data_IF_844474528756
#
_entry.id   IF_844474528756
#
_cell.length_a   1.000
_cell.length_b   1.000
_cell.length_c   1.000
_cell.angle_alpha   90.00
_cell.angle_beta   90.00
_cell.angle_gamma   90.00
#
_symmetry.space_group_name_H-M   'P 1'
#
loop_
_entity.id
_entity.type
_entity.pdbx_description
1 polymer ?
#
# COMPACT_ATOMS: atom_id res chain seq x y z
N UNK A 1 -49.76 8.38 14.17
CA UNK A 1 -48.99 9.64 14.76
C UNK A 1 -48.09 9.12 16.04
N UNK A 2 -48.98 7.69 16.75
CA UNK A 2 -48.24 7.65 18.29
C UNK A 2 -46.72 7.10 18.38
N UNK A 3 -46.44 6.21 17.16
CA UNK A 3 -45.11 5.78 16.98
C UNK A 3 -44.06 6.61 16.77
N UNK A 4 -44.11 7.00 16.08
CA UNK A 4 -42.98 8.64 15.31
C UNK A 4 -42.51 8.94 16.39
N UNK A 5 -43.15 9.69 17.63
CA UNK A 5 -42.99 10.61 18.96
C UNK A 5 -42.31 9.43 19.92
N UNK A 6 -42.71 8.66 19.80
CA UNK A 6 -41.69 8.02 20.98
C UNK A 6 -40.26 7.20 20.20
N UNK A 7 -40.42 7.39 18.73
CA UNK A 7 -39.07 7.16 18.34
C UNK A 7 -38.14 8.23 19.05
N UNK A 8 -38.46 9.18 18.48
CA UNK A 8 -37.77 10.64 18.92
C UNK A 8 -37.84 10.99 20.08
N UNK A 9 -38.36 10.75 20.79
CA UNK A 9 -37.90 11.00 22.66
C UNK A 9 -37.10 10.04 23.03
N UNK A 10 -37.21 8.31 22.56
CA UNK A 10 -36.39 7.50 22.79
C UNK A 10 -34.76 7.69 22.70
N UNK A 11 -34.36 8.77 21.57
CA UNK A 11 -33.31 8.86 20.51
C UNK A 11 -32.96 9.97 21.18
N UNK A 12 -33.66 11.28 22.30
CA UNK A 12 -33.56 12.11 22.82
C UNK A 12 -32.95 11.94 24.08
N UNK A 13 -33.90 10.64 24.93
CA UNK A 13 -33.11 10.36 26.03
C UNK A 13 -31.78 9.30 25.79
N UNK A 14 -31.42 8.61 24.78
CA UNK A 14 -30.43 8.11 24.09
C UNK A 14 -29.11 8.57 24.13
N UNK A 15 -29.36 10.03 23.59
CA UNK A 15 -28.82 11.42 23.21
C UNK A 15 -27.95 11.88 24.48
N UNK A 16 -28.80 12.03 25.47
CA UNK A 16 -28.11 12.83 26.71
C UNK A 16 -27.70 11.70 27.55
N UNK A 17 -28.31 10.71 27.66
CA UNK A 17 -26.99 9.41 28.42
C UNK A 17 -25.84 9.31 27.79
N UNK A 18 -25.84 9.05 26.67
CA UNK A 18 -24.52 9.01 25.79
C UNK A 18 -23.53 10.13 26.48
N UNK A 19 -24.02 11.46 26.05
CA UNK A 19 -23.26 12.48 25.98
C UNK A 19 -22.99 13.00 27.80
N UNK A 20 -23.81 12.08 29.08
CA UNK A 20 -23.13 12.54 30.33
C UNK A 20 -22.33 11.18 30.08
N UNK A 21 -22.21 10.20 29.32
CA UNK A 21 -21.26 9.54 30.10
C UNK A 21 -20.02 9.41 29.11
N UNK A 22 -19.91 10.64 27.89
CA UNK A 22 -18.47 11.22 27.11
C UNK A 22 -18.23 12.28 28.57
N UNK A 23 -18.97 12.70 29.42
CA UNK A 23 -18.48 13.87 30.23
C UNK A 23 -17.69 13.33 31.52
N UNK A 24 -18.14 12.18 31.72
CA UNK A 24 -17.55 11.35 32.60
C UNK A 24 -16.16 10.70 31.98
N UNK A 25 -16.31 10.31 30.99
CA UNK A 25 -14.90 9.45 30.64
C UNK A 25 -13.66 10.80 30.58
N UNK A 26 -14.27 11.91 29.92
CA UNK A 26 -13.39 13.06 29.85
C UNK A 26 -12.61 13.80 31.15
N UNK A 27 -13.53 13.31 32.22
CA UNK A 27 -12.91 14.28 33.65
C UNK A 27 -12.05 12.93 34.63
N UNK A 28 -12.66 11.48 34.18
CA UNK A 28 -11.24 10.51 34.28
C UNK A 28 -10.36 10.66 33.65
N UNK A 29 -10.37 10.58 32.14
CA UNK A 29 -8.93 10.79 31.39
C UNK A 29 -8.44 12.59 32.34
N UNK A 30 -8.88 13.09 32.40
CA UNK A 30 -8.22 14.24 33.29
C UNK A 30 -7.21 14.21 34.40
N UNK A 31 -8.22 12.96 35.46
CA UNK A 31 -7.34 12.79 36.47
C UNK A 31 -6.73 11.55 36.33
N UNK A 32 -6.64 10.84 36.14
CA UNK A 32 -5.43 9.99 35.31
C UNK A 32 -4.66 10.45 34.50
N UNK A 33 -4.40 11.40 33.89
CA UNK A 33 -3.59 12.24 33.34
C UNK A 33 -2.44 13.18 34.50
N UNK A 34 -3.26 13.32 35.12
CA UNK A 34 -2.72 14.27 36.64
C UNK A 34 -2.26 13.12 37.51
N UNK A 35 -2.69 12.06 37.96
CA UNK A 35 -1.86 10.91 38.53
C UNK A 35 -0.65 10.44 37.88
N UNK A 36 -0.65 10.26 36.71
CA UNK A 36 0.81 10.28 35.63
C UNK A 36 1.57 11.37 35.60
N UNK A 37 1.29 12.65 35.65
CA UNK A 37 2.19 13.68 35.73
C UNK A 37 2.92 13.85 37.34
N UNK A 38 2.65 13.07 38.29
CA UNK A 38 3.07 13.18 39.55
C UNK A 38 4.26 11.99 40.03
N UNK A 39 4.44 11.24 39.00
CA UNK A 39 5.38 9.90 39.16
C UNK A 39 6.93 10.94 39.57
N UNK A 40 7.41 10.33 40.23
CA UNK A 40 9.29 11.29 40.68
C UNK A 40 10.29 10.28 40.00
N UNK A 41 10.72 10.80 39.02
CA UNK A 41 12.20 10.25 38.44
C UNK A 41 13.20 10.89 39.65
N UNK A 42 14.17 10.05 39.65
CA UNK A 42 15.59 10.01 40.59
C UNK A 42 16.20 10.72 39.41
N UNK A 43 16.57 12.02 40.52
CA UNK A 43 18.07 12.91 40.23
C UNK A 43 19.17 12.82 39.27
N UNK A 44 19.50 14.12 38.34
CA UNK A 44 20.36 14.57 37.97
C UNK A 44 20.40 16.18 37.29
N UNK A 45 20.96 16.68 38.51
CA UNK A 45 22.10 18.00 38.55
C UNK A 45 21.20 19.07 37.47
N UNK A 46 21.24 20.45 38.15
CA UNK A 46 20.85 21.81 37.63
C UNK A 46 21.96 22.39 36.82
N UNK A 47 21.84 23.11 35.54
CA UNK A 47 22.00 24.79 35.37
C UNK A 47 22.18 24.89 33.98
N UNK A 48 21.58 25.93 33.66
CA UNK A 48 21.94 26.78 31.92
C UNK A 48 22.80 27.98 32.91
N UNK A 49 23.32 28.70 31.57
CA UNK A 49 22.59 28.82 30.41
C UNK A 49 24.09 29.22 29.13
N UNK A 50 24.22 29.56 27.82
CA UNK A 50 24.29 30.01 26.94
C UNK A 50 24.12 30.22 25.27
N UNK A 51 23.53 30.86 24.91
CA UNK A 51 24.09 31.02 23.54
C UNK A 51 25.54 31.37 22.61
N UNK A 52 25.15 30.87 21.53
CA UNK A 52 26.62 31.23 20.34
C UNK A 52 26.40 30.15 19.24
N UNK A 53 26.29 30.75 17.91
CA UNK A 53 26.82 30.83 16.62
C UNK A 53 28.00 29.50 16.43
N UNK A 54 27.58 28.68 15.22
CA UNK A 54 28.95 27.86 14.72
C UNK A 54 29.48 28.66 13.36
N UNK A 55 31.01 28.20 13.42
CA UNK A 55 31.66 28.90 12.74
C UNK A 55 32.22 27.60 11.68
N UNK A 56 32.79 28.10 10.49
CA UNK A 56 32.07 26.90 9.00
C UNK A 56 33.88 25.74 8.81
N UNK A 57 33.69 24.77 8.25
CA UNK A 57 34.68 24.12 7.80
C UNK A 57 36.22 24.62 7.32
N UNK A 58 37.10 24.37 7.39
CA UNK A 58 38.29 24.45 6.93
C UNK A 58 38.87 23.49 6.51
N UNK A 59 39.87 23.81 5.18
CA UNK A 59 40.52 23.03 4.03
C UNK A 59 41.96 22.61 4.84
N UNK A 60 42.23 21.10 3.96
CA UNK A 60 43.79 21.08 3.61
C UNK A 60 43.21 19.75 2.72
N UNK A 61 44.43 19.95 1.61
CA UNK A 61 45.14 19.79 0.51
C UNK A 61 46.12 18.71 0.81
N UNK A 62 47.38 18.03 0.39
CA UNK A 62 48.16 18.25 -0.86
C UNK A 62 48.42 16.94 -1.87
N UNK A 63 48.94 16.84 -2.40
CA UNK A 63 48.88 17.37 -3.80
C UNK A 63 49.18 16.16 -5.08
N UNK A 64 49.23 17.09 -6.56
CA UNK A 64 48.26 16.11 -7.61
C UNK A 64 49.91 15.19 -8.29
N UNK A 65 49.36 14.22 -8.80
CA UNK A 65 50.00 13.61 -10.02
C UNK A 65 49.28 13.39 -11.25
N UNK A 66 49.38 13.48 -12.43
CA UNK A 66 49.24 14.01 -13.78
C UNK A 66 48.57 12.83 -14.26
N UNK A 67 47.49 12.85 -15.68
CA UNK A 67 47.30 12.39 -16.69
C UNK A 67 47.29 10.71 -16.83
N UNK A 68 46.43 9.76 -17.85
CA UNK A 68 45.83 10.55 -18.84
C UNK A 68 44.57 9.46 -19.41
N UNK A 69 43.31 9.94 -20.14
CA UNK A 69 42.66 8.83 -20.43
C UNK A 69 43.02 9.36 -21.74
N UNK A 70 42.37 8.69 -23.18
CA UNK A 70 41.13 8.94 -23.96
C UNK A 70 39.92 7.48 -24.16
N UNK A 71 38.80 7.86 -24.55
CA UNK A 71 37.84 6.84 -25.41
C UNK A 71 38.27 6.56 -26.25
N UNK A 72 37.29 5.40 -26.89
CA UNK A 72 36.75 5.44 -28.26
C UNK A 72 35.94 4.26 -28.17
N UNK A 73 34.79 4.78 -28.97
CA UNK A 73 33.39 3.64 -29.66
C UNK A 73 33.68 2.66 -31.25
N UNK A 74 33.03 2.35 -31.68
CA UNK A 74 32.82 0.73 -32.64
C UNK A 74 32.86 1.56 -34.43
N UNK A 75 33.53 0.63 -34.84
CA UNK A 75 32.87 0.44 -36.12
C UNK A 75 33.05 -1.35 -36.68
N UNK A 76 31.98 -1.75 -37.75
CA UNK A 76 31.54 -2.98 -38.46
C UNK A 76 32.33 -2.98 -39.82
N UNK A 77 32.92 -4.12 -40.03
CA UNK A 77 32.98 -4.68 -41.82
C UNK A 77 33.72 -5.76 -41.79
N UNK A 78 33.77 -6.87 -41.94
CA UNK A 78 32.56 -7.42 -43.50
C UNK A 78 33.89 -8.65 -43.66
N UNK A 79 32.81 -9.74 -44.06
CA UNK A 79 33.64 -10.66 -44.73
C UNK A 79 34.54 -11.31 -44.72
N UNK A 80 34.60 -12.54 -44.15
CA UNK A 80 35.33 -13.39 -44.49
C UNK A 80 35.51 -14.44 -44.44
N UNK A 81 35.25 -15.44 -45.29
CA UNK A 81 34.92 -17.02 -44.69
C UNK A 81 36.30 -17.90 -44.96
N UNK A 82 37.40 -17.67 -44.19
CA UNK A 82 38.48 -18.11 -43.70
C UNK A 82 38.32 -18.62 -42.11
N UNK A 83 38.30 -18.26 -41.41
CA UNK A 83 37.88 -17.83 -40.05
C UNK A 83 37.31 -18.74 -39.57
N UNK A 84 36.09 -18.91 -40.25
CA UNK A 84 34.96 -20.43 -39.75
C UNK A 84 35.29 -21.64 -39.90
N UNK A 85 36.58 -21.87 -41.03
CA UNK A 85 36.63 -23.51 -41.25
C UNK A 85 38.04 -23.78 -40.00
N UNK A 86 38.76 -22.95 -39.51
CA UNK A 86 39.48 -23.25 -38.71
C UNK A 86 38.93 -23.20 -37.18
N UNK A 87 38.00 -22.72 -36.91
CA UNK A 87 37.03 -22.69 -35.53
C UNK A 87 36.39 -24.35 -35.38
N UNK A 88 36.13 -25.10 -36.83
CA UNK A 88 35.21 -26.25 -36.41
C UNK A 88 36.34 -27.37 -36.32
N UNK A 89 37.34 -27.46 -36.80
CA UNK A 89 38.58 -28.13 -36.51
C UNK A 89 39.37 -28.58 -34.93
N UNK A 90 39.19 -27.33 -34.35
CA UNK A 90 39.62 -27.62 -33.19
C UNK A 90 38.33 -28.11 -32.31
N UNK A 91 37.67 -28.67 -32.38
CA UNK A 91 36.40 -29.77 -31.83
C UNK A 91 36.33 -30.75 -31.58
N UNK A 92 37.54 -31.85 -32.17
CA UNK A 92 38.02 -32.83 -31.74
C UNK A 92 39.30 -33.16 -31.28
N UNK A 93 39.74 -33.49 -29.96
CA UNK A 93 40.54 -34.18 -29.12
C UNK A 93 40.74 -33.36 -27.65
N UNK A 94 39.68 -34.13 -27.06
CA UNK A 94 40.83 -33.98 -24.79
C UNK A 94 39.04 -34.15 -24.32
N UNK A 95 39.23 -35.14 -23.73
CA UNK A 95 38.30 -35.07 -22.55
C UNK A 95 38.62 -34.68 -21.03
N UNK A 96 38.72 -33.87 -20.01
CA UNK A 96 38.14 -33.60 -19.09
C UNK A 96 37.93 -33.16 -18.08
N UNK A 97 37.45 -32.95 -16.93
CA UNK A 97 36.18 -32.35 -16.39
C UNK A 97 35.86 -30.66 -15.56
N UNK A 98 35.41 -30.29 -16.45
CA UNK A 98 35.25 -28.77 -15.59
C UNK A 98 33.73 -28.13 -15.33
N UNK A 99 33.69 -28.66 -14.13
CA UNK A 99 32.67 -27.60 -13.08
C UNK A 99 31.53 -27.08 -13.74
N UNK A 100 30.40 -27.77 -13.93
CA UNK A 100 28.83 -27.13 -13.68
C UNK A 100 29.17 -26.17 -12.30
N UNK A 101 28.89 -24.69 -13.18
CA UNK A 101 28.74 -23.67 -11.92
C UNK A 101 27.05 -23.57 -11.82
N UNK A 102 26.78 -23.98 -10.87
CA UNK A 102 25.13 -24.11 -10.74
C UNK A 102 24.86 -22.70 -10.43
N UNK A 103 24.05 -21.99 -11.31
CA UNK A 103 23.17 -20.62 -10.33
C UNK A 103 22.82 -21.15 -9.03
N UNK A 104 23.36 -20.79 -8.02
CA UNK A 104 22.39 -20.79 -7.26
C UNK A 104 21.38 -20.01 -6.96
N UNK A 105 20.39 -20.59 -6.05
CA UNK A 105 18.98 -20.73 -6.26
C UNK A 105 19.13 -19.03 -5.05
N UNK A 106 18.09 -18.36 -6.33
CA UNK A 106 18.04 -17.06 -5.51
C UNK A 106 17.53 -16.97 -4.28
N UNK A 107 17.73 -16.42 -3.28
CA UNK A 107 17.33 -16.65 -2.15
C UNK A 107 15.72 -16.11 -1.61
N UNK A 108 15.06 -17.09 -1.69
CA UNK A 108 13.46 -16.72 -1.45
C UNK A 108 13.47 -15.95 -0.13
N UNK A 109 12.71 -14.58 -0.67
CA UNK A 109 12.38 -13.27 0.15
C UNK A 109 11.92 -13.62 2.12
N UNK A 110 12.55 -13.67 2.50
CA UNK A 110 12.24 -14.11 4.32
C UNK A 110 11.46 -13.56 4.71
N UNK A 111 10.14 -14.12 4.98
CA UNK A 111 8.88 -13.42 5.51
C UNK A 111 9.00 -12.82 6.82
N UNK A 112 8.95 -11.56 7.11
CA UNK A 112 8.97 -10.49 8.36
C UNK A 112 9.01 -11.56 9.78
N UNK A 113 9.69 -11.63 10.28
CA UNK A 113 8.92 -12.78 11.49
C UNK A 113 7.85 -12.57 12.02
N UNK A 114 7.46 -10.92 12.11
CA UNK A 114 5.60 -10.73 12.77
C UNK A 114 5.00 -10.83 11.88
N UNK A 115 5.29 -11.43 10.59
CA UNK A 115 4.04 -11.72 9.56
C UNK A 115 4.22 -13.26 9.96
N UNK A 116 4.97 -13.97 10.09
CA UNK A 116 4.80 -15.61 10.51
C UNK A 116 4.17 -15.74 11.82
N UNK A 117 4.87 -14.81 12.87
CA UNK A 117 3.93 -14.76 14.58
C UNK A 117 2.60 -14.52 14.33
N UNK A 118 1.88 -13.96 13.34
CA UNK A 118 0.51 -13.27 12.76
C UNK A 118 -0.33 -14.83 12.42
N UNK A 119 0.16 -15.48 11.88
CA UNK A 119 -0.51 -16.67 11.36
C UNK A 119 -1.12 -17.54 12.83
N UNK A 120 -0.15 -17.37 13.79
CA UNK A 120 -0.89 -18.24 14.87
C UNK A 120 -1.18 -17.17 16.04
N UNK A 121 -1.24 -15.91 15.98
CA UNK A 121 -2.20 -14.73 16.35
C UNK A 121 -3.81 -14.87 16.26
N UNK A 122 -4.58 -14.95 17.54
CA UNK A 122 -6.30 -14.86 17.54
C UNK A 122 -6.62 -14.10 16.65
N UNK A 123 -7.79 -14.09 15.61
CA UNK A 123 -7.95 -12.85 14.34
C UNK A 123 -8.50 -12.12 15.43
N UNK A 124 -8.29 -10.73 15.68
CA UNK A 124 -8.36 -9.61 15.85
C UNK A 124 -9.37 -8.90 15.37
N UNK A 125 -10.88 -8.98 15.37
CA UNK A 125 -12.24 -8.26 14.66
C UNK A 125 -12.31 -9.33 13.51
N UNK A 126 -13.56 -8.95 13.14
CA UNK A 126 -14.17 -9.61 11.62
C UNK A 126 -13.07 -9.14 10.06
N UNK A 127 -12.71 -9.91 9.84
CA UNK A 127 -11.93 -9.43 8.56
C UNK A 127 -12.53 -8.37 7.93
N UNK A 128 -11.42 -7.31 8.01
CA UNK A 128 -11.28 -5.86 7.94
C UNK A 128 -10.78 -5.42 6.73
N UNK A 129 -11.30 -4.55 5.40
CA UNK A 129 -10.54 -4.42 4.20
C UNK A 129 -10.59 -2.90 4.19
N UNK A 130 -9.06 -2.65 4.00
CA UNK A 130 -8.73 -0.94 3.52
C UNK A 130 -8.23 -0.87 1.79
N UNK A 131 -8.32 0.28 1.55
CA UNK A 131 -7.63 1.03 0.32
C UNK A 131 -6.97 1.59 0.96
N UNK A 132 -5.27 1.56 0.48
CA UNK A 132 -4.44 2.42 0.90
C UNK A 132 -4.25 2.93 -0.47
N UNK A 133 -4.11 4.74 -0.77
CA UNK A 133 -3.95 5.29 -1.79
C UNK A 133 -2.31 5.70 -1.83
N UNK A 134 -1.85 5.35 -3.09
CA UNK A 134 -0.16 5.87 -3.17
C UNK A 134 -0.67 6.66 -4.76
N UNK A 135 0.60 8.02 -4.45
CA UNK A 135 0.52 8.73 -5.86
C UNK A 135 1.54 7.59 -6.65
N UNK A 136 1.02 7.86 -7.70
CA UNK A 136 2.56 7.33 -9.27
C UNK A 136 2.03 8.27 -9.82
N UNK A 137 3.57 8.45 -10.42
CA UNK A 137 3.70 9.22 -11.57
C UNK A 137 3.42 9.02 -13.23
N UNK A 138 3.54 7.61 -13.20
CA UNK A 138 2.81 7.13 -14.74
C UNK A 138 1.93 6.02 -14.67
N UNK A 139 1.24 5.61 -14.83
CA UNK A 139 0.47 3.91 -15.06
C UNK A 139 1.38 3.06 -15.35
N UNK A 140 1.55 1.79 -14.62
CA UNK A 140 2.13 1.22 -15.20
C UNK A 140 0.82 -0.41 -15.27
N UNK A 141 1.93 -1.36 -16.55
CA UNK A 141 1.23 -2.38 -16.14
C UNK A 141 1.30 -3.01 -14.86
N UNK A 142 0.12 -4.22 -14.44
CA UNK A 142 0.05 -3.85 -12.76
C UNK A 142 1.01 -5.15 -12.61
N UNK A 143 1.62 -5.99 -13.31
CA UNK A 143 2.74 -6.84 -13.16
C UNK A 143 3.61 -6.71 -12.96
N UNK A 144 4.33 -5.18 -13.95
CA UNK A 144 5.41 -4.28 -13.56
C UNK A 144 4.85 -3.66 -12.32
N UNK A 145 4.07 -3.08 -11.69
CA UNK A 145 4.04 -2.38 -10.20
C UNK A 145 3.95 -3.59 -9.32
N UNK A 146 3.30 -4.47 -9.51
CA UNK A 146 4.07 -5.30 -8.86
C UNK A 146 5.58 -6.10 -8.57
N UNK A 147 5.91 -5.84 -9.29
CA UNK A 147 7.64 -6.45 -9.49
C UNK A 147 8.09 -4.92 -8.89
N UNK A 148 8.00 -3.96 -8.60
CA UNK A 148 8.48 -2.69 -8.19
C UNK A 148 8.32 -2.90 -7.17
N UNK A 149 6.64 -3.26 -6.58
CA UNK A 149 6.68 -3.61 -4.90
C UNK A 149 7.87 -4.67 -4.31
N UNK A 150 7.95 -5.71 -5.03
CA UNK A 150 8.77 -6.74 -4.48
C UNK A 150 10.43 -5.96 -4.64
N UNK A 151 10.92 -5.52 -5.91
CA UNK A 151 12.26 -4.67 -5.18
C UNK A 151 12.03 -3.33 -4.02
N UNK A 152 11.03 -3.32 -3.93
CA UNK A 152 11.05 -2.52 -2.69
C UNK A 152 10.51 -3.16 -0.94
N UNK A 153 10.93 -4.60 -1.69
CA UNK A 153 10.64 -5.18 -0.53
C UNK A 153 9.30 -5.54 0.09
N UNK A 154 8.06 -4.87 -0.63
CA UNK A 154 6.94 -5.36 -0.28
C UNK A 154 6.26 -6.43 -0.73
N UNK A 155 5.64 -6.69 0.30
CA UNK A 155 4.96 -8.42 -0.07
C UNK A 155 3.42 -7.69 -0.53
N UNK A 156 3.97 -7.88 -2.09
CA UNK A 156 2.83 -7.64 -3.14
C UNK A 156 1.66 -8.82 -2.95
N UNK A 157 2.42 -10.10 -2.78
CA UNK A 157 0.62 -11.45 -2.14
C UNK A 157 0.07 -10.98 -1.37
N UNK A 158 0.66 -9.75 -0.33
CA UNK A 158 -1.30 -9.64 0.76
C UNK A 158 -1.52 -8.04 0.28
N UNK A 159 -1.51 -7.63 -1.10
CA UNK A 159 -1.98 -6.92 -1.83
C UNK A 159 -3.32 -7.55 -2.65
N UNK A 160 -4.27 -7.70 -2.24
CA UNK A 160 -5.50 -8.48 -2.71
C UNK A 160 -6.29 -8.16 -4.33
N UNK A 161 -6.08 -6.56 -4.23
CA UNK A 161 -6.22 -5.95 -5.49
C UNK A 161 -5.49 -4.51 -5.95
N UNK A 162 -5.44 -3.97 -6.69
CA UNK A 162 -4.15 -3.23 -7.69
C UNK A 162 -4.94 -2.26 -8.24
N UNK A 163 -5.90 -0.90 -7.98
CA UNK A 163 -6.81 -0.14 -8.92
C UNK A 163 -6.53 1.12 -9.24
N UNK A 164 -6.36 1.78 -10.69
CA UNK A 164 -5.80 2.85 -10.54
C UNK A 164 -7.06 3.93 -10.41
N UNK A 165 -7.24 4.33 -9.06
CA UNK A 165 -8.20 5.46 -8.88
C UNK A 165 -8.47 6.38 -9.69
N UNK A 166 -7.40 6.64 -9.66
CA UNK A 166 -7.35 8.34 -10.46
C UNK A 166 -5.72 8.23 -11.79
N UNK A 167 -5.59 9.43 -12.20
CA UNK A 167 -4.58 9.60 -13.32
C UNK A 167 -3.15 9.10 -12.82
N UNK A 168 -3.35 9.75 -11.37
CA UNK A 168 -1.84 9.80 -10.86
C UNK A 168 -1.85 8.81 -9.33
N UNK A 169 -3.19 8.18 -9.33
CA UNK A 169 -3.08 7.74 -7.88
C UNK A 169 -3.56 6.04 -8.14
N UNK A 170 -2.54 4.92 -7.71
CA UNK A 170 -2.91 3.91 -7.53
C UNK A 170 -3.36 3.27 -5.90
N UNK A 171 -4.57 2.48 -5.89
CA UNK A 171 -5.03 2.11 -4.68
C UNK A 171 -4.98 0.28 -4.35
N UNK A 172 -4.34 0.40 -3.13
CA UNK A 172 -4.48 -1.37 -2.83
C UNK A 172 -5.61 -1.53 -1.92
N UNK A 173 -6.00 -2.84 -2.16
CA UNK A 173 -6.80 -3.00 -1.51
C UNK A 173 -5.79 -4.35 -0.83
N UNK A 174 -6.22 -3.79 0.84
CA UNK A 174 -5.34 -4.68 1.72
C UNK A 174 -6.64 -5.10 2.93
N UNK A 175 -5.91 -6.54 3.26
CA UNK A 175 -6.52 -6.35 5.20
C UNK A 175 -5.88 -5.45 5.87
N UNK A 176 -6.64 -5.10 7.09
CA UNK A 176 -6.10 -4.10 7.99
C UNK A 176 -4.84 -4.17 8.77
N UNK A 177 -5.00 -5.82 9.24
CA UNK A 177 -3.77 -6.23 9.99
C UNK A 177 -2.30 -5.95 9.10
N UNK A 178 -2.12 -5.42 7.91
CA UNK A 178 -1.25 -5.67 6.74
C UNK A 178 -1.25 -4.07 7.08
N UNK A 179 -1.91 -2.69 7.29
CA UNK A 179 -1.79 -1.81 6.90
C UNK A 179 -0.76 -0.82 7.55
N UNK A 180 -0.19 -1.32 9.34
CA UNK A 180 1.22 -0.87 9.68
C UNK A 180 2.08 -0.91 8.54
N UNK A 181 2.44 -2.71 8.31
CA UNK A 181 3.88 -2.79 8.03
C UNK A 181 3.75 -2.20 6.39
N UNK A 182 2.56 -2.02 5.47
CA UNK A 182 2.35 -1.45 4.26
C UNK A 182 2.87 0.07 4.77
N UNK A 183 2.48 0.94 5.56
CA UNK A 183 2.99 1.89 5.38
C UNK A 183 4.43 2.15 6.25
N UNK A 184 4.80 1.69 6.77
CA UNK A 184 6.06 1.76 7.12
C UNK A 184 7.13 1.35 6.51
N UNK A 185 6.62 0.21 5.44
CA UNK A 185 7.51 0.23 4.44
C UNK A 185 7.58 0.91 3.13
N UNK A 186 6.60 1.83 2.98
CA UNK A 186 6.06 3.16 1.61
C UNK A 186 6.92 4.21 2.74
N UNK A 187 7.22 4.42 3.74
CA UNK A 187 7.69 5.58 4.09
C UNK A 187 9.07 5.37 4.17
N UNK A 188 9.57 3.95 4.75
CA UNK A 188 10.98 3.75 4.57
C UNK A 188 11.57 4.34 2.92
N UNK A 189 10.99 4.01 2.01
CA UNK A 189 11.00 4.79 0.50
C UNK A 189 10.41 5.87 0.37
N UNK A 190 10.67 7.40 1.23
CA UNK A 190 10.01 8.14 1.23
C UNK A 190 8.62 8.36 0.00
N UNK A 191 7.66 7.45 0.09
CA UNK A 191 6.92 6.98 -1.05
C UNK A 191 5.33 8.05 0.06
N UNK A 192 5.05 8.96 -0.23
CA UNK A 192 3.98 9.12 0.51
C UNK A 192 2.45 8.39 0.21
N UNK A 193 1.72 8.87 1.75
CA UNK A 193 -0.16 7.76 1.29
C UNK A 193 -1.31 9.19 1.40
N UNK A 194 -1.76 8.86 0.32
CA UNK A 194 -2.81 10.12 0.13
C UNK A 194 -4.45 9.50 0.82
N UNK A 195 -4.19 9.60 2.52
CA UNK A 195 -5.02 9.32 3.23
C UNK A 195 -6.43 9.87 3.04
N UNK A 196 -6.49 11.22 2.76
CA UNK A 196 -7.48 12.15 2.42
C UNK A 196 -8.06 12.00 1.33
N UNK A 197 -7.50 11.35 0.09
CA UNK A 197 -8.13 10.99 -1.20
C UNK A 197 -9.58 10.05 -1.16
N UNK A 198 -10.35 10.42 -1.14
CA UNK A 198 -11.93 9.64 -1.38
C UNK A 198 -12.29 9.57 -2.71
N UNK A 199 -12.22 8.52 -3.28
CA UNK A 199 -12.71 7.85 -4.63
C UNK A 199 -14.10 7.97 -4.95
N UNK A 200 -15.05 8.25 -4.12
CA UNK A 200 -16.19 8.72 -4.26
C UNK A 200 -16.85 10.71 -4.57
N UNK A 201 -15.59 11.04 -4.15
CA UNK A 201 -15.34 12.68 -4.29
C UNK A 201 -15.55 12.91 -5.78
N UNK A 202 -16.71 13.98 -6.16
CA UNK A 202 -17.22 14.66 -7.35
C UNK A 202 -15.86 15.21 -8.20
N UNK A 203 -14.86 15.63 -7.04
CA UNK A 203 -13.49 16.18 -7.61
C UNK A 203 -12.50 15.27 -8.39
N UNK A 204 -12.55 13.83 -8.56
CA UNK A 204 -11.85 12.92 -9.14
C UNK A 204 -12.05 12.81 -10.63
N UNK A 205 -13.01 13.50 -10.90
CA UNK A 205 -13.80 13.72 -12.91
C UNK A 205 -12.69 14.57 -13.40
N UNK A 206 -11.83 14.24 -13.89
CA UNK A 206 -11.20 15.21 -14.73
C UNK A 206 -11.09 15.96 -16.26
N UNK A 207 -12.48 14.89 -16.45
CA UNK A 207 -13.26 15.35 -18.16
C UNK A 207 -13.44 16.49 -18.26
N UNK A 208 -13.10 17.57 -19.29
CA UNK A 208 -13.70 18.67 -19.59
C UNK A 208 -14.98 18.82 -19.75
N UNK A 209 -16.00 18.14 -20.58
CA UNK A 209 -17.74 17.79 -20.41
C UNK A 209 -17.88 17.98 -19.25
N UNK A 210 -17.50 17.16 -17.92
CA UNK A 210 -18.17 17.39 -16.81
C UNK A 210 -17.44 18.45 -15.48
N UNK A 211 -17.12 19.62 -16.44
CA UNK A 211 -16.41 20.58 -15.97
C UNK A 211 -17.62 21.29 -15.19
N UNK A 212 -18.77 21.69 -15.62
CA UNK A 212 -20.08 22.56 -15.68
C UNK A 212 -21.20 22.10 -15.20
N UNK A 213 -20.60 20.77 -14.52
CA UNK A 213 -21.90 19.71 -14.20
C UNK A 213 -22.38 19.87 -12.93
N UNK A 214 -23.24 19.34 -12.43
CA UNK A 214 -23.90 19.46 -11.16
C UNK A 214 -23.23 18.39 -10.01
N UNK A 215 -22.97 18.90 -8.90
CA UNK A 215 -21.86 18.18 -7.89
C UNK A 215 -22.59 16.46 -7.94
N UNK A 216 -23.96 16.51 -8.02
CA UNK A 216 -24.64 15.13 -7.77
C UNK A 216 -24.56 14.27 -8.78
N UNK A 217 -24.30 14.68 -9.87
CA UNK A 217 -24.18 14.15 -11.43
C UNK A 217 -22.83 13.62 -11.45
N UNK A 218 -21.86 14.47 -10.93
CA UNK A 218 -20.24 14.26 -10.85
C UNK A 218 -20.35 12.83 -9.59
N UNK A 219 -20.93 13.12 -8.45
CA UNK A 219 -20.51 12.22 -7.39
C UNK A 219 -21.33 10.65 -7.56
N UNK A 220 -22.48 11.21 -8.55
CA UNK A 220 -23.04 9.70 -9.27
C UNK A 220 -22.14 8.74 -10.24
N UNK A 221 -21.71 9.59 -10.96
CA UNK A 221 -20.10 9.11 -12.00
C UNK A 221 -19.21 8.29 -11.07
N UNK A 222 -18.75 9.25 -10.09
CA UNK A 222 -17.65 8.73 -9.22
C UNK A 222 -17.87 7.31 -8.80
N UNK A 223 -18.82 7.30 -7.66
CA UNK A 223 -19.94 5.87 -7.63
C UNK A 223 -19.57 5.33 -8.58
N UNK A 224 -20.48 5.26 -9.69
CA UNK A 224 -20.65 4.15 -10.88
C UNK A 224 -19.05 3.70 -11.29
N UNK A 225 -17.99 4.67 -11.45
CA UNK A 225 -16.74 4.48 -11.56
C UNK A 225 -16.10 3.42 -10.48
N UNK A 226 -16.16 4.26 -9.57
CA UNK A 226 -15.40 2.92 -8.30
C UNK A 226 -16.02 1.35 -8.46
N UNK A 227 -17.41 1.81 -7.95
CA UNK A 227 -18.12 0.31 -8.28
C UNK A 227 -17.92 -0.67 -9.28
N UNK A 228 -17.98 -0.26 -10.62
CA UNK A 228 -17.37 -0.56 -12.01
C UNK A 228 -15.94 -1.51 -11.34
N UNK A 229 -14.80 -0.42 -11.00
CA UNK A 229 -13.57 -1.16 -10.59
C UNK A 229 -13.49 -2.39 -9.88
N UNK A 230 -14.45 -2.02 -8.33
CA UNK A 230 -14.78 -2.97 -7.45
C UNK A 230 -15.10 -4.34 -8.09
N UNK A 231 -16.28 -4.44 -8.42
CA UNK A 231 -16.83 -5.29 -9.29
C UNK A 231 -15.77 -5.97 -10.22
N UNK A 232 -14.77 -5.40 -10.67
CA UNK A 232 -13.61 -6.01 -11.59
C UNK A 232 -12.63 -6.62 -10.42
N UNK A 233 -12.43 -6.04 -9.39
CA UNK A 233 -11.90 -6.54 -8.72
C UNK A 233 -12.11 -7.78 -8.01
N UNK A 234 -13.19 -7.91 -7.37
CA UNK A 234 -13.98 -9.07 -7.27
C UNK A 234 -13.99 -10.30 -8.27
N UNK A 235 -14.12 -10.26 -9.08
CA UNK A 235 -14.05 -11.32 -10.39
C UNK A 235 -12.40 -11.45 -10.09
N UNK A 236 -11.53 -11.22 -10.04
CA UNK A 236 -9.95 -11.16 -9.57
C UNK A 236 -9.78 -12.04 -8.18
N UNK A 237 -10.54 -11.83 -7.55
CA UNK A 237 -10.34 -12.38 -6.15
C UNK A 237 -10.57 -14.49 -6.09
N UNK A 238 -9.85 -15.02 -5.24
CA UNK A 238 -10.21 -16.13 -5.29
C UNK A 238 -11.59 -16.38 -4.33
N UNK A 239 -12.36 -17.97 -4.10
CA UNK A 239 -13.47 -17.87 -3.29
C UNK A 239 -13.26 -17.54 -1.92
N UNK A 240 -12.47 -17.85 -0.54
CA UNK A 240 -12.70 -17.39 0.34
C UNK A 240 -12.37 -16.52 0.43
N UNK A 241 -11.57 -15.30 -0.59
CA UNK A 241 -11.31 -14.16 -0.50
C UNK A 241 -12.56 -13.14 -0.73
N UNK A 242 -12.99 -13.98 -1.88
CA UNK A 242 -14.06 -13.27 -2.73
C UNK A 242 -15.19 -13.01 -1.31
N UNK A 243 -15.63 -13.89 -0.87
CA UNK A 243 -16.70 -13.83 0.49
C UNK A 243 -16.28 -13.38 1.45
N UNK A 244 -15.26 -13.41 2.17
CA UNK A 244 -14.93 -12.25 3.14
C UNK A 244 -14.73 -11.30 2.90
N UNK A 245 -14.39 -10.62 1.56
CA UNK A 245 -14.43 -9.05 0.87
C UNK A 245 -15.73 -8.28 0.44
N UNK A 246 -16.55 -9.21 0.15
CA UNK A 246 -17.53 -9.06 -0.64
C UNK A 246 -18.85 -8.89 0.60
N UNK A 247 -18.53 -9.68 1.48
CA UNK A 247 -19.37 -10.17 3.00
C UNK A 247 -19.04 -8.28 3.63
N UNK A 248 -18.04 -7.77 3.96
CA UNK A 248 -17.00 -6.87 4.43
C UNK A 248 -17.78 -5.46 3.82
N UNK A 249 -17.71 -5.45 2.51
CA UNK A 249 -18.11 -4.45 1.74
C UNK A 249 -19.99 -4.40 1.85
N UNK A 250 -20.71 -5.83 2.01
CA UNK A 250 -21.91 -5.41 1.96
C UNK A 250 -22.30 -4.80 3.13
N UNK A 251 -21.98 -5.39 4.84
CA UNK A 251 -22.15 -4.75 5.81
C UNK A 251 -21.47 -3.44 5.68
N UNK A 252 -20.38 -2.89 5.26
CA UNK A 252 -20.66 -1.28 5.11
C UNK A 252 -21.37 -0.43 4.54
N UNK A 253 -22.69 -1.64 3.71
CA UNK A 253 -23.54 -0.40 3.06
C UNK A 253 -22.87 -0.15 1.94
N UNK A 254 -21.60 -0.18 1.55
CA UNK A 254 -20.93 0.14 0.05
C UNK A 254 -21.62 -0.16 -0.95
N UNK A 255 -21.57 -1.68 -0.95
CA UNK A 255 -22.62 -2.42 -2.15
C UNK A 255 -23.69 -3.18 -1.06
N UNK A 256 -24.86 -3.39 -2.34
CA UNK A 256 -25.91 -4.01 -2.04
C UNK A 256 -26.14 -5.31 -2.57
N UNK A 257 -26.90 -6.56 -2.28
CA UNK A 257 -26.93 -7.39 -3.07
C UNK A 257 -26.61 -7.69 -4.45
N UNK A 258 -28.57 -6.80 -4.59
CA UNK A 258 -28.18 -6.43 -6.47
C UNK A 258 -27.26 -5.68 -7.41
N UNK A 259 -26.17 -5.07 -6.39
CA UNK A 259 -25.05 -5.01 -7.08
C UNK A 259 -24.20 -6.50 -7.32
N UNK A 260 -23.88 -7.35 -6.45
CA UNK A 260 -23.68 -8.30 -6.29
C UNK A 260 -24.07 -9.16 -7.77
N UNK A 261 -25.49 -9.34 -7.76
CA UNK A 261 -26.16 -10.04 -8.56
C UNK A 261 -25.98 -9.49 -10.33
N UNK A 262 -25.33 -8.41 -10.07
CA UNK A 262 -24.91 -7.78 -11.61
C UNK A 262 -24.49 -8.47 -12.06
N UNK A 263 -22.72 -8.82 -11.24
CA UNK A 263 -21.70 -8.89 -12.46
C UNK A 263 -21.85 -10.20 -12.69
N UNK A 264 -22.84 -10.69 -12.48
CA UNK A 264 -22.63 -12.61 -13.22
C UNK A 264 -21.19 -13.06 -12.52
N UNK A 265 -21.59 -12.94 -11.71
CA UNK A 265 -20.16 -13.75 -10.38
C UNK A 265 -20.82 -14.77 -9.98
N UNK A 266 -20.37 -16.03 -11.29
CA UNK A 266 -21.37 -17.25 -10.91
C UNK A 266 -21.09 -17.95 -9.66
N UNK A 267 -22.31 -18.52 -9.30
CA UNK A 267 -22.79 -19.24 -8.13
C UNK A 267 -21.51 -20.18 -8.21
N UNK A 268 -21.11 -20.74 -7.25
CA UNK A 268 -22.08 -21.08 -5.72
C UNK A 268 -21.36 -20.42 -4.41
N UNK A 269 -22.33 -20.90 -3.37
CA UNK A 269 -22.24 -20.77 -1.94
C UNK A 269 -23.13 -19.56 -1.53
N UNK A 270 -24.49 -19.03 -2.08
CA UNK A 270 -25.29 -19.15 -1.21
C UNK A 270 -25.88 -19.78 -0.26
N UNK A 271 -25.64 -21.34 -0.46
CA UNK A 271 -26.27 -22.02 0.34
C UNK A 271 -25.98 -22.79 1.28
N UNK A 272 -24.87 -21.97 1.54
CA UNK A 272 -24.24 -21.69 3.09
C UNK A 272 -24.48 -20.65 4.58
N UNK A 273 -25.56 -20.34 4.78
CA UNK A 273 -25.80 -20.15 5.68
C UNK A 273 -26.37 -20.99 6.83
#
# INVERSE_FOLDING_TARGET
>A
MSTHLQTIQRLQNELAIANAKIHQLQQENVSLRKQVSSEPTPTANSNPPSESTPPPPNVHAPPAMMLLLPLLYPHNYGKDRDIQKFLSHILILGKTPTTKVSKLPNPKPKHSLAAIARQFSSPTAPSSFKFIHVPIHRRLPIHQLRANLRELHINARRILDIQYSDRNVVSFLIHTCFESELRSQLYKHKITIRDEFDPLSPSISHDPALLNESIERKTKLARHVFLQRLGSAFRRLKAPLYNAVTNYFLQSGLIDLNFLKSFDLAPPLLDRI
#
